data_IF_948458388967
#
_entry.id   IF_948458388967
#
_cell.length_a   1.000
_cell.length_b   1.000
_cell.length_c   1.000
_cell.angle_alpha   90.00
_cell.angle_beta   90.00
_cell.angle_gamma   90.00
#
_symmetry.space_group_name_H-M   'P 1'
#
loop_
_entity.id
_entity.type
_entity.pdbx_description
1 polymer ?
#
# COMPACT_ATOMS: atom_id res chain seq x y z
N UNK A 1 -11.49 -2.46 -10.06
CA UNK A 1 -9.98 -1.90 -8.79
C UNK A 1 -9.10 -1.30 -10.32
N UNK A 2 -8.18 -0.50 -9.08
CA UNK A 2 -7.29 0.10 -9.78
C UNK A 2 -6.25 -0.50 -9.18
N UNK A 3 -5.10 -0.91 -10.15
CA UNK A 3 -3.75 -0.93 -9.83
C UNK A 3 -2.93 0.17 -8.88
N UNK A 4 -2.34 -0.05 -7.79
CA UNK A 4 -2.30 1.09 -7.15
C UNK A 4 -0.37 1.04 -6.62
N UNK A 5 -0.02 -0.05 -6.51
CA UNK A 5 1.48 -0.43 -6.16
C UNK A 5 1.90 -1.95 -6.35
N UNK A 6 3.51 -1.92 -6.26
CA UNK A 6 3.79 -3.33 -5.79
C UNK A 6 4.47 -3.15 -4.41
N UNK A 7 4.22 -4.57 -4.08
CA UNK A 7 4.71 -5.04 -2.41
C UNK A 7 6.25 -4.88 -2.19
N UNK A 8 6.94 -4.73 -2.16
CA UNK A 8 8.31 -4.27 -1.73
C UNK A 8 9.01 -5.32 -0.38
N UNK A 9 8.25 -5.35 0.69
CA UNK A 9 8.70 -6.03 1.88
C UNK A 9 7.43 -6.23 2.61
N UNK A 10 7.54 -7.48 3.74
CA UNK A 10 6.56 -7.55 4.57
C UNK A 10 7.78 -7.73 5.42
N UNK A 11 7.39 -6.89 7.17
CA UNK A 11 7.99 -6.59 7.74
C UNK A 11 7.26 -7.71 9.03
N UNK A 12 8.73 -7.90 9.61
CA UNK A 12 8.59 -9.02 11.05
C UNK A 12 7.25 -8.73 11.31
N UNK A 13 6.70 -7.34 11.44
CA UNK A 13 5.24 -6.97 12.13
C UNK A 13 4.30 -7.64 11.97
N UNK A 14 4.12 -8.15 10.74
CA UNK A 14 3.10 -8.00 9.78
C UNK A 14 2.77 -6.83 8.68
N UNK A 15 3.36 -5.72 9.04
CA UNK A 15 3.04 -4.65 8.12
C UNK A 15 3.61 -4.68 6.91
N UNK A 16 3.27 -3.97 5.86
CA UNK A 16 3.49 -4.25 4.21
C UNK A 16 3.90 -3.28 3.55
N UNK A 17 5.16 -2.77 3.38
CA UNK A 17 5.71 -1.76 2.46
C UNK A 17 5.49 -2.04 1.18
N UNK A 18 4.42 -1.00 0.76
CA UNK A 18 3.81 -0.77 -0.72
C UNK A 18 4.73 0.21 -0.93
N UNK A 19 5.38 -0.01 -2.81
CA UNK A 19 5.64 0.81 -3.62
C UNK A 19 4.56 1.81 -4.33
N UNK A 20 4.32 2.88 -4.28
CA UNK A 20 2.85 3.42 -4.89
C UNK A 20 3.13 4.32 -5.92
N UNK A 21 2.22 4.16 -6.95
CA UNK A 21 2.14 4.31 -8.16
C UNK A 21 1.16 5.33 -8.24
N UNK A 22 0.33 5.44 -7.26
CA UNK A 22 -0.66 6.76 -7.47
C UNK A 22 -0.88 6.95 -6.15
N UNK A 23 -1.75 8.21 -5.72
CA UNK A 23 -1.57 8.74 -4.40
C UNK A 23 -2.82 7.95 -3.99
N UNK A 24 -2.58 7.38 -2.87
CA UNK A 24 -3.88 6.24 -1.67
C UNK A 24 -4.05 7.22 -0.58
N UNK A 25 -5.41 7.13 -0.01
CA UNK A 25 -5.30 7.46 1.16
C UNK A 25 -5.50 6.98 2.55
N UNK A 26 -4.90 7.43 3.94
CA UNK A 26 -5.36 6.69 4.76
C UNK A 26 -6.53 5.90 4.71
N UNK A 27 -6.56 4.68 5.86
CA UNK A 27 -7.70 3.68 6.33
C UNK A 27 -8.51 3.03 4.63
N UNK A 28 -7.82 3.34 3.26
CA UNK A 28 -8.26 2.56 2.42
C UNK A 28 -7.42 1.17 2.51
N UNK A 29 -8.82 0.44 1.67
CA UNK A 29 -8.03 -1.46 1.71
C UNK A 29 -7.76 -1.30 0.06
N UNK A 30 -6.60 -1.65 0.25
CA UNK A 30 -5.77 -2.63 -0.54
C UNK A 30 -6.42 -4.31 -0.86
N UNK A 31 -6.52 -4.36 -2.34
CA UNK A 31 -6.64 -5.76 -2.72
C UNK A 31 -6.04 -6.03 -3.40
N UNK A 32 -6.21 -7.68 -4.07
CA UNK A 32 -5.10 -8.18 -4.51
C UNK A 32 -6.17 -8.11 -5.86
N UNK A 33 -5.81 -8.90 -7.02
CA UNK A 33 -6.06 -8.96 -8.28
C UNK A 33 -7.83 -9.70 -7.84
N UNK A 34 -7.94 -10.90 -7.13
CA UNK A 34 -9.06 -11.58 -6.72
C UNK A 34 -10.07 -10.68 -6.07
N UNK A 35 -10.02 -9.87 -5.68
CA UNK A 35 -10.47 -8.67 -4.59
C UNK A 35 -10.84 -9.24 -3.23
N UNK A 36 -9.42 -10.09 -3.05
CA UNK A 36 -9.21 -10.49 -1.49
C UNK A 36 -8.59 -8.93 -0.97
N UNK A 37 -9.15 -8.72 0.24
CA UNK A 37 -8.55 -7.54 0.80
C UNK A 37 -6.70 -8.11 1.60
N UNK A 38 -6.12 -6.78 1.04
CA UNK A 38 -4.54 -7.66 1.74
C UNK A 38 -4.13 -6.63 2.44
N UNK A 39 -4.49 -5.45 2.62
CA UNK A 39 -3.77 -4.61 3.63
C UNK A 39 -4.74 -3.24 4.03
N UNK A 40 -4.56 -2.50 4.91
CA UNK A 40 -5.30 -1.41 5.39
C UNK A 40 -3.90 -0.11 5.20
N UNK A 41 -4.28 0.78 4.30
CA UNK A 41 -2.80 1.77 4.62
C UNK A 41 -3.24 2.80 5.51
N UNK A 42 -1.97 2.31 6.53
CA UNK A 42 -2.20 3.30 8.18
C UNK A 42 -0.97 4.31 8.09
N UNK A 43 -0.17 4.72 7.06
CA UNK A 43 0.54 5.60 6.94
C UNK A 43 0.94 5.79 5.38
N UNK A 44 1.41 7.03 5.19
CA UNK A 44 2.15 7.30 3.90
C UNK A 44 3.25 7.99 4.28
N UNK A 45 4.63 7.54 3.70
CA UNK A 45 5.78 7.69 4.00
C UNK A 45 6.59 8.09 2.68
N UNK A 46 7.73 8.83 3.05
CA UNK A 46 8.72 9.28 1.54
C UNK A 46 8.35 10.51 1.25
N UNK A 47 8.70 10.57 -0.44
CA UNK A 47 8.87 11.72 -1.73
C UNK A 47 6.95 11.47 -1.70
N UNK A 48 6.65 12.95 -2.15
CA UNK A 48 5.19 12.81 -2.46
C UNK A 48 5.31 12.50 -3.83
N UNK A 49 6.13 12.52 -4.75
CA UNK A 49 5.72 12.34 -6.07
C UNK A 49 5.68 10.82 -6.29
N UNK A 50 6.21 10.09 -5.28
CA UNK A 50 6.74 8.37 -5.66
C UNK A 50 5.79 8.01 -3.53
N UNK A 51 5.35 8.08 -2.86
CA UNK A 51 5.04 7.78 -1.38
C UNK A 51 4.92 6.03 -1.75
N UNK A 52 5.29 5.63 -0.07
CA UNK A 52 5.16 3.97 0.33
C UNK A 52 4.00 4.56 1.02
N UNK A 53 3.47 3.40 1.36
CA UNK A 53 2.25 2.82 2.16
C UNK A 53 2.83 2.23 3.00
N UNK A 54 2.55 1.91 4.21
CA UNK A 54 2.60 0.95 5.57
C UNK A 54 0.66 0.52 6.20
#
# INVERSE_FOLDING_TARGET
MQEVGEILHLATSGRVIVRLSKIVTQDQILCDENSTKVAKVTELIGPVAKPYAS
#
